data_IF_978499562601
#
_entry.id   IF_978499562601
#
_cell.length_a   1.000
_cell.length_b   1.000
_cell.length_c   1.000
_cell.angle_alpha   90.00
_cell.angle_beta   90.00
_cell.angle_gamma   90.00
#
_symmetry.space_group_name_H-M   'P 1'
#
loop_
_entity.id
_entity.type
_entity.pdbx_description
1 polymer ?
#
# COMPACT_ATOMS: atom_id res chain seq x y z
N UNK A 1 22.12 4.54 15.14
CA UNK A 1 21.33 3.76 14.69
C UNK A 1 21.46 4.40 13.52
N UNK A 2 21.74 2.93 12.73
CA UNK A 2 22.29 3.31 11.16
C UNK A 2 21.16 3.08 10.24
N UNK A 3 20.98 4.58 9.37
CA UNK A 3 20.39 4.37 8.16
C UNK A 3 20.39 3.22 7.33
N UNK A 4 20.20 1.59 7.53
CA UNK A 4 20.08 1.24 6.29
C UNK A 4 19.52 1.86 4.83
N UNK A 5 20.52 2.14 4.41
CA UNK A 5 20.00 2.41 3.02
C UNK A 5 19.02 1.49 1.64
N UNK A 6 18.26 1.96 1.34
CA UNK A 6 17.59 0.97 0.45
C UNK A 6 18.49 0.60 -0.96
N UNK A 7 19.28 -0.42 -0.72
CA UNK A 7 20.53 -0.29 -1.66
C UNK A 7 19.09 -1.29 -2.85
N UNK A 8 18.42 -0.86 -3.08
CA UNK A 8 17.29 -1.83 -4.11
C UNK A 8 16.12 -1.00 -4.92
N UNK A 9 16.18 0.40 -4.26
CA UNK A 9 15.31 1.29 -5.30
C UNK A 9 15.31 0.83 -6.48
N UNK A 10 16.00 0.68 -7.88
CA UNK A 10 15.30 0.31 -8.64
C UNK A 10 15.01 -1.30 -9.02
N UNK A 11 15.10 -2.20 -7.97
CA UNK A 11 14.45 -3.50 -7.98
C UNK A 11 13.14 -3.38 -7.70
N UNK A 12 12.96 -2.39 -6.43
CA UNK A 12 11.61 -2.17 -6.19
C UNK A 12 10.69 -1.29 -7.01
N UNK A 13 11.09 -0.52 -7.88
CA UNK A 13 10.66 0.07 -8.88
C UNK A 13 10.09 -0.74 -9.77
N UNK A 14 10.93 -2.00 -10.15
CA UNK A 14 10.98 -2.58 -11.22
C UNK A 14 9.06 -3.92 -10.38
N UNK A 15 9.93 -4.42 -9.67
CA UNK A 15 8.95 -6.04 -9.62
C UNK A 15 7.97 -5.73 -8.36
N UNK A 16 8.41 -3.98 -8.04
CA UNK A 16 6.75 -3.38 -6.94
C UNK A 16 6.10 -2.80 -7.66
N UNK A 17 6.69 -1.25 -7.68
CA UNK A 17 5.32 -0.15 -8.28
C UNK A 17 5.44 0.11 -9.67
N UNK A 18 6.11 -0.28 -10.44
CA UNK A 18 6.01 -0.21 -11.99
C UNK A 18 4.64 -1.17 -12.41
N UNK A 19 4.54 -2.26 -11.56
CA UNK A 19 3.38 -3.32 -11.95
C UNK A 19 2.11 -2.56 -11.31
N UNK A 20 1.70 -2.02 -10.01
CA UNK A 20 1.30 -1.26 -9.37
C UNK A 20 0.87 -0.03 -10.16
N UNK A 21 1.10 0.78 -10.93
CA UNK A 21 1.64 1.88 -11.55
C UNK A 21 0.85 1.54 -13.02
N UNK A 22 1.45 -0.07 -13.31
CA UNK A 22 0.44 -0.16 -14.53
C UNK A 22 -0.86 -0.60 -14.80
N UNK A 23 -1.04 -1.38 -13.43
CA UNK A 23 -2.60 -1.17 -12.92
C UNK A 23 -3.58 -0.24 -12.62
N UNK A 24 -2.42 0.97 -12.25
CA UNK A 24 -3.63 2.05 -11.83
C UNK A 24 -3.40 2.58 -13.37
N UNK A 25 -2.60 2.26 -14.37
CA UNK A 25 -2.56 3.53 -15.52
C UNK A 25 -4.45 2.37 -16.58
N UNK A 26 -4.43 1.17 -16.00
CA UNK A 26 -5.41 0.69 -16.70
C UNK A 26 -6.88 1.13 -15.97
N UNK A 27 -6.84 1.09 -14.62
CA UNK A 27 -7.67 1.36 -13.96
C UNK A 27 -8.33 2.79 -14.57
N UNK A 28 -7.85 3.85 -14.44
CA UNK A 28 -7.72 5.37 -13.91
C UNK A 28 -6.95 6.45 -14.64
N UNK A 29 -6.49 5.28 -16.33
CA UNK A 29 -5.66 6.32 -17.26
C UNK A 29 -3.98 6.43 -16.57
N UNK A 30 -4.04 7.61 -17.48
CA UNK A 30 -2.15 7.48 -17.68
C UNK A 30 -1.51 7.78 -16.13
N UNK A 31 -1.29 7.06 -15.48
CA UNK A 31 -0.30 6.89 -14.20
C UNK A 31 1.13 6.96 -13.96
N UNK A 32 1.72 7.98 -13.72
CA UNK A 32 3.21 8.32 -13.58
C UNK A 32 3.67 7.71 -11.85
N UNK A 33 5.03 7.21 -11.81
CA UNK A 33 5.64 7.00 -9.97
C UNK A 33 6.70 7.84 -10.03
N UNK A 34 6.34 8.54 -9.06
CA UNK A 34 7.73 9.33 -8.63
C UNK A 34 8.22 8.39 -7.46
N UNK A 35 9.78 8.62 -7.33
CA UNK A 35 10.31 7.92 -5.74
C UNK A 35 11.00 8.71 -5.10
N UNK A 36 10.97 9.24 -4.31
CA UNK A 36 12.10 10.24 -3.04
C UNK A 36 12.39 9.47 -2.23
N UNK A 37 13.49 9.63 -1.97
CA UNK A 37 14.11 9.60 -0.32
C UNK A 37 14.35 10.71 0.60
N UNK A 38 13.90 10.62 1.78
CA UNK A 38 13.71 11.45 2.70
C UNK A 38 14.18 10.88 4.15
N UNK A 39 15.26 11.69 4.58
CA UNK A 39 15.36 11.21 6.20
C UNK A 39 15.54 9.44 6.10
N UNK A 40 16.43 8.94 5.56
CA UNK A 40 16.44 7.49 5.61
C UNK A 40 15.13 6.47 5.17
N UNK A 41 14.15 7.45 5.02
CA UNK A 41 12.87 6.87 4.42
C UNK A 41 12.43 6.76 2.69
N UNK A 42 12.23 5.82 2.24
CA UNK A 42 11.60 5.75 0.61
C UNK A 42 10.17 6.03 0.86
N UNK A 43 10.16 7.29 -0.16
CA UNK A 43 8.77 7.66 -0.48
C UNK A 43 8.26 7.29 -1.97
N UNK A 44 7.52 6.82 -2.25
CA UNK A 44 6.66 6.00 -3.62
C UNK A 44 5.30 6.67 -3.68
N UNK A 45 5.30 8.00 -5.00
CA UNK A 45 4.37 8.19 -4.81
C UNK A 45 3.66 7.95 -6.52
N UNK A 46 2.39 7.64 -6.68
CA UNK A 46 1.45 7.88 -7.69
C UNK A 46 0.84 8.36 -7.99
N UNK A 47 1.27 9.08 -8.97
CA UNK A 47 0.22 9.91 -9.50
C UNK A 47 -0.44 9.83 -10.64
N UNK A 48 -1.84 9.81 -10.56
CA UNK A 48 -3.15 9.83 -11.61
C UNK A 48 -3.87 11.26 -12.17
N UNK A 49 -4.66 10.99 -12.83
CA UNK A 49 -5.36 11.66 -13.25
C UNK A 49 -6.37 12.31 -11.95
N UNK A 50 -6.65 11.37 -11.24
CA UNK A 50 -7.87 11.80 -10.17
C UNK A 50 -7.35 11.92 -8.61
N UNK A 51 -6.11 12.01 -8.34
CA UNK A 51 -5.03 12.12 -7.19
C UNK A 51 -4.12 11.48 -7.49
N UNK A 52 -2.93 11.10 -5.95
CA UNK A 52 -2.23 10.38 -5.58
C UNK A 52 -2.44 9.38 -4.77
N UNK A 53 -1.56 8.50 -4.84
CA UNK A 53 -1.05 7.24 -3.51
C UNK A 53 -0.36 7.30 -3.15
N UNK A 54 -0.15 7.69 -2.28
CA UNK A 54 1.60 7.73 -1.09
C UNK A 54 2.07 6.35 -0.64
N UNK A 55 3.02 5.63 -0.61
CA UNK A 55 3.79 4.74 -0.29
C UNK A 55 4.37 5.44 0.83
N UNK A 56 4.95 5.44 2.12
CA UNK A 56 6.68 5.50 3.20
C UNK A 56 6.89 3.82 3.26
N UNK A 57 7.80 3.56 2.76
CA UNK A 57 8.80 2.70 2.94
C UNK A 57 9.98 2.64 3.50
N UNK A 58 10.71 1.54 4.34
CA UNK A 58 11.12 1.72 5.16
C UNK A 58 11.90 -0.06 5.24
N UNK A 59 13.04 -0.81 5.44
CA UNK A 59 13.23 -1.99 5.35
C UNK A 59 12.88 -2.66 6.26
N UNK A 60 11.68 -2.50 7.08
CA UNK A 60 10.90 -3.03 7.99
C UNK A 60 9.49 -3.03 8.01
N UNK A 61 9.17 -2.04 7.80
CA UNK A 61 7.39 -1.72 7.19
C UNK A 61 7.42 -0.74 6.32
N UNK A 62 5.63 -0.59 5.94
CA UNK A 62 5.35 -0.41 4.77
C UNK A 62 3.93 0.70 5.27
N UNK A 63 3.73 2.08 4.81
CA UNK A 63 2.57 2.71 5.09
C UNK A 63 1.85 3.05 3.82
N UNK A 64 0.34 3.41 3.62
CA UNK A 64 -0.01 3.83 2.99
C UNK A 64 -0.36 5.23 3.53
N UNK A 65 0.45 5.84 3.30
CA UNK A 65 0.16 7.52 4.13
C UNK A 65 -0.98 8.63 3.36
N UNK A 66 -1.65 8.43 2.24
CA UNK A 66 -2.28 8.90 1.35
C UNK A 66 -3.07 8.06 0.01
N UNK A 67 -4.27 7.86 -0.52
CA UNK A 67 -5.09 7.69 -1.06
C UNK A 67 -6.31 8.35 -1.07
N UNK A 68 -6.15 9.33 -2.24
CA UNK A 68 -6.80 10.14 -3.09
C UNK A 68 -7.69 9.27 -4.31
N UNK A 69 -7.42 8.20 -5.01
CA UNK A 69 -7.57 7.92 -6.38
C UNK A 69 -8.58 7.01 -5.75
N UNK A 70 -10.06 7.31 -6.77
CA UNK A 70 -10.94 6.31 -6.56
C UNK A 70 -11.00 5.33 -6.88
N UNK A 71 -10.86 3.88 -6.74
CA UNK A 71 -10.53 2.66 -7.41
C UNK A 71 -12.25 2.26 -6.97
N UNK A 72 -12.23 0.66 -7.87
CA UNK A 72 -13.57 -0.26 -7.37
C UNK A 72 -12.84 -1.21 -6.47
N UNK A 73 -13.29 -1.82 -5.38
CA UNK A 73 -13.26 -2.38 -4.54
C UNK A 73 -12.25 -4.10 -5.01
N UNK A 74 -12.53 -4.57 -6.33
CA UNK A 74 -11.61 -5.52 -6.96
C UNK A 74 -10.12 -4.49 -7.27
N UNK A 75 -10.16 -3.22 -7.85
CA UNK A 75 -9.14 -2.82 -8.05
C UNK A 75 -7.89 -2.50 -6.31
N UNK A 76 -8.91 -2.07 -5.54
CA UNK A 76 -8.01 -1.77 -3.90
C UNK A 76 -7.32 -3.42 -3.96
N UNK A 77 -8.48 -4.10 -3.79
CA UNK A 77 -8.26 -5.80 -3.71
C UNK A 77 -6.66 -5.94 -4.18
N UNK A 78 -6.96 -6.01 -5.79
CA UNK A 78 -5.50 -6.27 -6.58
C UNK A 78 -4.27 -5.74 -5.95
N UNK A 79 -4.20 -4.25 -5.79
CA UNK A 79 -3.13 -3.60 -5.18
C UNK A 79 -2.89 -3.91 -4.26
N UNK A 80 -3.72 -4.13 -2.95
CA UNK A 80 -3.30 -4.50 -1.52
C UNK A 80 -2.81 -5.62 -1.64
N UNK A 81 -3.11 -6.98 -2.36
CA UNK A 81 -2.50 -8.03 -2.69
C UNK A 81 -1.27 -8.41 -3.41
N UNK A 82 -0.92 -7.09 -4.35
CA UNK A 82 0.43 -6.95 -4.99
C UNK A 82 1.27 -6.33 -3.82
N UNK A 83 1.08 -5.37 -3.12
CA UNK A 83 1.60 -5.23 -1.85
C UNK A 83 1.90 -6.62 -0.75
N UNK A 84 1.03 -6.83 -0.38
CA UNK A 84 0.99 -8.14 0.77
C UNK A 84 1.96 -9.05 -0.03
N UNK A 85 1.80 -9.64 -0.94
CA UNK A 85 2.87 -10.57 -1.38
C UNK A 85 3.93 -10.32 -1.09
N UNK A 86 4.41 -9.02 -1.42
CA UNK A 86 5.77 -8.46 -1.38
C UNK A 86 6.03 -8.10 0.12
N UNK A 87 5.23 -7.75 0.96
CA UNK A 87 5.76 -7.74 2.60
C UNK A 87 5.69 -9.11 3.04
N UNK A 88 5.17 -10.58 2.64
CA UNK A 88 5.11 -11.64 2.87
C UNK A 88 6.64 -11.87 2.62
N UNK A 89 7.16 -11.81 1.02
CA UNK A 89 8.64 -12.26 1.03
C UNK A 89 9.34 -11.61 2.10
N UNK A 90 9.15 -10.45 2.04
CA UNK A 90 10.19 -9.94 3.18
C UNK A 90 9.57 -9.85 4.86
N UNK A 91 9.69 -11.07 4.51
CA UNK A 91 8.83 -11.25 5.98
C UNK A 91 7.99 -9.68 7.47
N UNK A 92 7.56 -8.98 6.33
CA UNK A 92 6.48 -7.58 6.60
C UNK A 92 5.40 -8.46 7.35
N UNK A 93 4.93 -8.54 8.53
CA UNK A 93 3.63 -9.08 8.95
C UNK A 93 2.35 -7.94 8.63
N UNK A 94 2.51 -6.68 8.95
CA UNK A 94 1.52 -5.57 8.69
C UNK A 94 1.51 -4.84 7.29
N UNK A 95 0.64 -4.41 6.73
CA UNK A 95 0.60 -2.88 6.00
C UNK A 95 -0.20 -1.98 7.42
N UNK A 96 0.71 -1.19 6.93
CA UNK A 96 -0.16 -0.08 8.13
C UNK A 96 -0.68 1.25 6.89
N UNK A 97 -1.51 1.74 7.42
CA UNK A 97 -2.60 2.64 6.41
C UNK A 97 -2.89 3.42 7.33
N UNK A 98 -2.47 4.53 7.01
CA UNK A 98 -2.98 6.02 7.62
C UNK A 98 -4.70 6.06 7.87
N UNK A 99 -5.18 6.28 8.92
CA UNK A 99 -6.76 6.86 9.07
C UNK A 99 -6.87 7.97 9.08
N UNK A 100 -7.61 9.00 7.76
CA UNK A 100 -7.36 10.52 7.38
C UNK A 100 -8.20 10.41 6.25
N UNK A 101 -8.83 11.49 6.30
CA UNK A 101 -9.76 12.46 5.49
C UNK A 101 -9.02 11.71 3.61
N UNK A 102 -7.98 11.64 3.54
CA UNK A 102 -7.30 11.48 2.05
C UNK A 102 -6.72 9.79 1.82
N UNK A 103 -7.61 9.13 2.99
CA UNK A 103 -7.39 7.90 2.96
C UNK A 103 -8.96 7.39 2.88
N UNK A 104 -9.63 7.83 3.24
CA UNK A 104 -11.19 7.78 3.64
C UNK A 104 -12.14 6.25 2.34
N UNK A 105 -11.54 6.26 1.08
CA UNK A 105 -11.91 5.46 0.24
C UNK A 105 -11.48 3.98 0.72
N UNK A 106 -10.52 4.27 1.03
CA UNK A 106 -9.51 3.26 1.34
C UNK A 106 -9.95 2.31 2.52
N UNK A 107 -10.34 3.14 3.45
CA UNK A 107 -10.64 3.00 5.05
C UNK A 107 -11.85 1.99 5.20
N UNK A 108 -13.29 3.08 3.98
CA UNK A 108 -14.13 2.43 3.85
C UNK A 108 -14.38 0.72 3.52
N UNK A 109 -13.58 0.34 2.06
CA UNK A 109 -13.13 -0.57 1.56
C UNK A 109 -12.61 -1.77 2.77
N UNK A 110 -11.42 -0.97 3.56
CA UNK A 110 -11.00 -1.76 4.62
C UNK A 110 -11.90 -2.15 5.92
N UNK A 111 -12.81 -1.94 6.29
CA UNK A 111 -13.92 -1.66 7.09
C UNK A 111 -15.09 -2.22 6.49
N UNK A 112 -15.42 -2.21 5.44
CA UNK A 112 -16.32 -3.27 4.93
C UNK A 112 -15.81 -4.69 4.48
N UNK A 113 -14.80 -4.37 3.98
CA UNK A 113 -14.31 -6.16 3.59
C UNK A 113 -13.48 -6.52 3.99
N UNK A 114 -12.42 -5.86 5.05
CA UNK A 114 -11.64 -6.79 6.19
C UNK A 114 -11.31 -6.47 7.32
N UNK A 115 -12.78 -6.16 7.84
CA UNK A 115 -12.65 -5.86 9.34
C UNK A 115 -11.86 -6.71 10.36
N UNK A 116 -12.14 -7.99 10.27
CA UNK A 116 -11.56 -8.68 10.98
C UNK A 116 -9.86 -9.21 10.84
N UNK A 117 -9.24 -8.66 10.08
CA UNK A 117 -8.03 -8.80 9.38
C UNK A 117 -7.21 -7.35 10.04
N UNK A 118 -8.35 -6.73 10.15
CA UNK A 118 -7.58 -5.03 10.93
C UNK A 118 -7.15 -5.08 12.17
N UNK A 119 -5.85 -4.69 12.80
CA UNK A 119 -5.45 -3.91 14.04
C UNK A 119 -5.70 -2.71 14.39
N UNK A 120 -6.29 -1.88 14.65
CA UNK A 120 -5.97 -0.42 14.97
C UNK A 120 -5.28 0.05 16.38
N UNK A 121 -4.41 0.51 15.23
CA UNK A 121 -3.08 1.47 16.85
C UNK A 121 -3.91 2.55 16.89
N UNK A 122 -4.46 3.19 18.19
CA UNK A 122 -4.84 4.44 18.44
C UNK A 122 -3.16 5.24 19.31
N UNK A 123 -3.05 6.38 18.56
CA UNK A 123 -1.94 7.11 19.46
C UNK A 123 -2.81 8.41 18.68
N UNK A 124 -1.42 9.77 18.42
CA UNK A 124 -1.84 11.10 17.87
C UNK A 124 -2.67 10.90 16.98
N UNK A 125 -2.29 9.66 15.78
CA UNK A 125 -3.00 9.49 14.57
C UNK A 125 -3.57 8.38 14.94
N UNK A 126 -4.70 7.82 14.25
CA UNK A 126 -4.85 6.22 14.23
C UNK A 126 -4.33 5.62 12.76
N UNK A 127 -3.96 4.18 12.85
CA UNK A 127 -3.56 3.74 12.03
C UNK A 127 -4.51 2.55 12.20
N UNK A 128 -4.51 1.59 10.53
CA UNK A 128 -4.85 0.59 10.52
C UNK A 128 -3.73 -0.42 10.16
N UNK A 129 -3.32 -1.32 10.83
CA UNK A 129 -2.66 -2.46 10.45
C UNK A 129 -3.58 -3.53 9.93
N UNK A 130 -3.24 -3.80 8.49
CA UNK A 130 -3.61 -4.93 8.12
C UNK A 130 -2.76 -6.04 7.55
N UNK A 131 -3.48 -6.99 8.18
CA UNK A 131 -2.08 -8.19 8.78
C UNK A 131 -2.16 -9.40 7.37
N UNK A 132 -0.92 -9.42 7.00
CA UNK A 132 -0.57 -9.51 5.36
C UNK A 132 -1.00 -10.97 5.34
N UNK A 133 -0.58 -11.57 6.19
CA UNK A 133 -0.88 -13.38 5.76
C UNK A 133 -2.64 -13.56 5.58
N UNK A 134 -3.46 -13.03 6.71
CA UNK A 134 -4.93 -13.42 6.39
C UNK A 134 -5.32 -12.91 5.58
N UNK A 135 -5.17 -11.31 5.23
CA UNK A 135 -5.51 -10.90 3.48
C UNK A 135 -5.21 -11.66 2.32
N UNK A 136 -4.50 -12.01 2.41
CA UNK A 136 -3.53 -13.11 1.03
C UNK A 136 -4.62 -14.38 1.41
N UNK A 137 -4.39 -14.79 2.23
CA UNK A 137 -5.52 -15.78 2.42
C UNK A 137 -6.70 -16.06 2.16
N UNK A 138 -7.98 -14.70 2.31
CA UNK A 138 -8.99 -14.47 2.20
C UNK A 138 -9.12 -14.07 0.82
N UNK A 139 -8.08 -13.52 0.21
CA UNK A 139 -8.23 -12.96 -1.01
C UNK A 139 -8.20 -14.22 -2.05
N UNK A 140 -7.12 -15.36 -1.37
CA UNK A 140 -7.67 -16.48 -2.60
C UNK A 140 -8.98 -17.48 -2.30
N UNK A 141 -9.39 -17.38 -1.44
CA UNK A 141 -10.70 -17.87 -0.86
C UNK A 141 -11.91 -17.34 -1.65
N UNK A 142 -11.95 -16.10 -1.91
CA UNK A 142 -12.68 -15.55 -2.78
C UNK A 142 -12.76 -15.43 -4.60
N UNK A 143 -11.53 -16.13 -4.57
CA UNK A 143 -11.50 -16.53 -6.16
C UNK A 143 -11.78 -17.61 -6.50
N UNK A 144 -13.07 -18.67 -5.85
CA UNK A 144 -13.03 -19.60 -6.30
C UNK A 144 -14.70 -19.99 -5.98
#
# INVERSE_FOLDING_TARGET
MGNEKFYEKDALLKVLFMPIRDRLSICVGSTMVEVKEKEGFLFVIFLTPGGKIELKCTAKRMAVTLWEVELLDQEIQEILLRISFFLRRNEIQVLTIRKSAETNHLSEYLENNCKALLLASYGKEIWYELRVMEFIFKAQQQKF
#
